data_IF_588593324216
#
_entry.id   IF_588593324216
#
_cell.length_a   1.000
_cell.length_b   1.000
_cell.length_c   1.000
_cell.angle_alpha   90.00
_cell.angle_beta   90.00
_cell.angle_gamma   90.00
#
_symmetry.space_group_name_H-M   'P 1'
#
loop_
_entity.id
_entity.type
_entity.pdbx_description
1 polymer ?
#
# COMPACT_ATOMS: atom_id res chain seq x y z
N UNK A 1 -33.85 11.91 16.53
CA UNK A 1 -33.25 10.48 15.98
C UNK A 1 -31.74 11.04 15.43
N UNK A 2 -30.93 10.41 15.47
CA UNK A 2 -29.55 10.89 14.63
C UNK A 2 -29.46 9.53 14.22
N UNK A 3 -29.12 9.78 12.41
CA UNK A 3 -28.83 8.33 11.91
C UNK A 3 -26.96 8.65 12.17
N UNK A 4 -26.22 7.64 11.85
CA UNK A 4 -24.53 7.93 11.95
C UNK A 4 -24.44 6.61 11.07
N UNK A 5 -23.50 6.92 10.00
CA UNK A 5 -22.79 6.23 9.24
C UNK A 5 -21.58 6.17 9.36
N UNK A 6 -21.28 4.56 9.13
CA UNK A 6 -19.68 4.40 9.45
C UNK A 6 -18.85 3.59 8.67
N UNK A 7 -18.09 4.11 8.05
CA UNK A 7 -17.34 3.01 7.18
C UNK A 7 -15.96 2.49 7.75
N UNK A 8 -15.50 1.17 7.63
CA UNK A 8 -14.12 0.79 7.78
C UNK A 8 -13.58 -0.56 6.86
N UNK A 9 -12.60 -0.57 6.96
CA UNK A 9 -12.18 -1.62 6.07
C UNK A 9 -11.22 -2.41 7.17
N UNK A 10 -11.14 -3.59 6.82
CA UNK A 10 -10.31 -5.17 7.45
C UNK A 10 -10.12 -5.79 6.60
N UNK A 11 -8.20 -6.11 6.62
CA UNK A 11 -7.45 -6.71 5.75
C UNK A 11 -6.14 -7.08 6.36
N UNK A 12 -5.91 -8.28 5.95
CA UNK A 12 -4.86 -9.33 6.24
C UNK A 12 -3.44 -8.39 6.06
N UNK A 13 -2.18 -8.77 6.36
CA UNK A 13 -1.41 -8.14 5.93
C UNK A 13 -1.14 -7.96 4.50
N UNK A 14 -0.66 -6.70 3.99
CA UNK A 14 -0.81 -6.35 2.40
C UNK A 14 0.15 -7.00 1.46
N UNK A 15 1.09 -7.33 2.27
CA UNK A 15 2.42 -8.20 1.63
C UNK A 15 1.44 -9.77 1.53
N UNK A 16 0.62 -10.10 1.85
CA UNK A 16 0.34 -11.76 1.65
C UNK A 16 -0.49 -11.53 0.67
N UNK A 17 -1.11 -12.70 0.14
CA UNK A 17 -2.06 -13.12 -1.02
C UNK A 17 -3.32 -12.02 -1.01
N UNK A 18 -4.24 -11.89 0.02
CA UNK A 18 -5.21 -10.94 0.47
C UNK A 18 -6.30 -11.70 -0.34
N UNK A 19 -6.77 -12.74 -0.80
CA UNK A 19 -7.91 -13.37 -1.69
C UNK A 19 -7.47 -13.20 -3.26
N UNK A 20 -6.11 -12.85 -3.55
CA UNK A 20 -5.73 -13.98 -4.96
C UNK A 20 -5.11 -14.99 -4.90
N UNK A 21 -4.94 -15.47 -5.46
CA UNK A 21 -4.37 -16.87 -5.91
C UNK A 21 -2.73 -17.07 -5.55
N UNK A 22 -2.14 -16.29 -4.98
CA UNK A 22 -0.93 -15.99 -5.30
C UNK A 22 -0.44 -14.23 -4.58
N UNK A 23 0.43 -14.38 -3.83
CA UNK A 23 1.52 -13.36 -3.10
C UNK A 23 2.00 -12.54 -4.53
N UNK A 24 2.50 -13.10 -5.92
CA UNK A 24 2.99 -12.38 -6.55
C UNK A 24 1.86 -12.05 -7.44
N UNK A 25 0.57 -12.53 -7.38
CA UNK A 25 -0.76 -11.80 -8.24
C UNK A 25 -1.39 -10.67 -7.70
N UNK A 26 -1.20 -10.59 -5.96
CA UNK A 26 -1.48 -9.77 -5.28
C UNK A 26 -0.43 -8.16 -5.37
N UNK A 27 0.92 -8.51 -5.47
CA UNK A 27 2.04 -7.29 -5.92
C UNK A 27 1.89 -6.87 -6.69
N UNK A 28 1.53 -7.79 -8.28
CA UNK A 28 1.60 -7.16 -9.44
C UNK A 28 0.29 -6.25 -9.37
N UNK A 29 -1.07 -6.31 -8.63
CA UNK A 29 -2.08 -5.25 -8.84
C UNK A 29 -1.54 -3.98 -7.59
N UNK A 30 -1.16 -4.57 -6.68
CA UNK A 30 -0.60 -2.95 -5.69
C UNK A 30 0.17 -2.44 -6.70
N UNK A 31 0.95 -2.57 -7.03
CA UNK A 31 2.37 -2.14 -8.15
C UNK A 31 1.88 -1.35 -8.94
N UNK A 32 0.69 -1.91 -9.88
CA UNK A 32 -0.10 -0.96 -10.67
C UNK A 32 -0.93 -0.02 -10.21
N UNK A 33 -1.46 -0.31 -8.83
CA UNK A 33 -2.36 1.24 -8.14
C UNK A 33 -1.28 1.82 -7.54
N UNK A 34 -0.40 1.54 -6.89
CA UNK A 34 0.57 2.39 -6.40
C UNK A 34 1.42 3.01 -7.28
N UNK A 35 1.97 2.48 -8.58
CA UNK A 35 3.07 3.03 -9.72
C UNK A 35 2.21 3.78 -10.36
N UNK A 36 1.17 3.11 -10.71
CA UNK A 36 0.48 3.74 -12.06
C UNK A 36 -0.50 5.01 -11.41
N UNK A 37 -0.38 5.80 -10.63
CA UNK A 37 -0.99 6.66 -10.45
C UNK A 37 -0.07 7.75 -9.79
N UNK A 38 0.92 8.84 -10.71
CA UNK A 38 1.99 8.90 -10.72
C UNK A 38 2.19 10.80 -9.67
N UNK A 39 2.44 10.97 -8.11
CA UNK A 39 3.28 11.21 -7.24
C UNK A 39 4.02 10.18 -6.47
N UNK A 40 5.52 10.07 -6.83
CA UNK A 40 6.62 9.96 -5.96
C UNK A 40 7.70 10.37 -5.39
N UNK A 41 7.84 10.28 -4.02
CA UNK A 41 8.80 10.89 -3.42
C UNK A 41 10.19 10.02 -3.42
N UNK A 42 11.21 10.14 -4.03
CA UNK A 42 12.44 9.21 -3.58
C UNK A 42 12.65 9.17 -2.61
N UNK A 43 13.41 8.25 -2.08
CA UNK A 43 13.66 8.15 -1.03
C UNK A 43 15.14 8.81 -0.78
N UNK A 44 16.06 9.57 -1.73
CA UNK A 44 17.07 9.59 -1.30
C UNK A 44 17.40 10.81 -2.47
N UNK A 45 16.65 11.56 -3.30
CA UNK A 45 17.59 12.30 -4.58
C UNK A 45 16.12 13.28 -4.69
N UNK A 46 14.75 13.11 -4.50
CA UNK A 46 13.97 14.26 -4.72
C UNK A 46 13.37 14.48 -6.52
N UNK A 47 13.98 13.28 -6.61
CA UNK A 47 13.83 12.76 -8.48
C UNK A 47 12.23 11.87 -8.40
N UNK A 48 11.35 12.79 -9.34
CA UNK A 48 10.10 12.31 -9.34
C UNK A 48 10.45 11.30 -10.32
N UNK A 49 9.39 10.48 -10.83
CA UNK A 49 9.74 9.49 -11.44
C UNK A 49 8.66 9.50 -12.66
N UNK A 50 8.69 9.28 -13.65
CA UNK A 50 7.94 9.43 -15.12
C UNK A 50 7.03 8.15 -14.94
N UNK A 51 5.50 8.73 -15.51
CA UNK A 51 4.33 7.88 -15.18
C UNK A 51 4.39 6.74 -15.76
N UNK A 52 4.15 5.60 -15.33
CA UNK A 52 4.01 4.21 -15.65
C UNK A 52 2.84 3.86 -15.71
N UNK A 53 2.46 4.00 -17.12
CA UNK A 53 1.07 3.57 -17.37
C UNK A 53 0.97 2.75 -17.58
N UNK A 54 -0.16 0.96 -16.82
CA UNK A 54 -0.86 0.23 -17.80
C UNK A 54 0.32 -0.79 -18.85
N UNK A 55 1.16 -1.03 -18.47
CA UNK A 55 1.93 -1.58 -19.39
C UNK A 55 2.28 -2.81 -18.86
N UNK A 56 3.61 -3.74 -18.96
CA UNK A 56 4.40 -4.69 -18.27
C UNK A 56 4.62 -4.04 -17.02
N UNK A 57 4.84 -4.15 -16.31
CA UNK A 57 4.98 -3.49 -14.75
C UNK A 57 6.65 -3.86 -14.89
N UNK A 58 6.94 -3.11 -14.45
CA UNK A 58 8.77 -3.32 -14.19
C UNK A 58 9.08 -4.03 -13.12
N UNK A 59 10.55 -5.24 -13.57
CA UNK A 59 10.30 -5.85 -12.41
C UNK A 59 11.21 -4.73 -11.41
N UNK A 60 10.90 -4.28 -10.25
CA UNK A 60 11.56 -3.76 -9.75
C UNK A 60 11.65 -3.95 -7.84
N UNK A 61 11.33 -5.16 -7.83
CA UNK A 61 11.38 -5.92 -6.44
C UNK A 61 10.40 -4.63 -5.49
N UNK A 62 9.02 -4.99 -5.77
CA UNK A 62 8.28 -4.31 -5.34
C UNK A 62 7.62 -5.29 -4.48
N UNK A 63 7.61 -4.37 -2.74
CA UNK A 63 7.28 -5.14 -1.56
C UNK A 63 6.13 -3.82 -0.53
N UNK A 64 5.86 -4.06 0.24
CA UNK A 64 5.14 -3.49 1.01
C UNK A 64 6.10 -3.38 2.09
N UNK A 65 6.31 -2.30 2.17
CA UNK A 65 6.97 -1.79 3.68
C UNK A 65 6.26 -1.50 5.01
N UNK A 66 7.35 -0.50 5.95
CA UNK A 66 6.21 -0.27 7.15
C UNK A 66 5.57 1.03 7.56
N UNK A 67 5.01 1.31 8.03
CA UNK A 67 4.39 2.12 8.58
C UNK A 67 3.54 3.37 7.35
N UNK A 68 3.15 2.66 6.79
CA UNK A 68 2.02 2.76 5.45
C UNK A 68 2.58 3.14 4.09
N UNK A 69 4.12 2.71 4.39
CA UNK A 69 4.93 2.87 2.94
C UNK A 69 4.99 1.57 2.06
N UNK A 70 5.26 2.27 1.02
CA UNK A 70 5.59 0.79 -0.34
C UNK A 70 6.86 1.44 -0.87
N UNK A 71 7.51 0.15 -1.18
CA UNK A 71 8.65 0.03 -1.60
C UNK A 71 9.49 -0.81 -3.08
N UNK A 72 10.26 -0.04 -3.56
CA UNK A 72 11.27 -0.97 -4.89
C UNK A 72 12.19 -0.26 -4.72
N UNK A 73 12.88 -1.06 -5.70
CA UNK A 73 14.20 -0.70 -6.80
C UNK A 73 14.53 -0.42 -7.83
N UNK A 74 14.86 0.67 -8.10
CA UNK A 74 15.18 1.13 -9.80
C UNK A 74 16.67 1.56 -9.58
N UNK A 75 17.24 0.71 -10.47
CA UNK A 75 18.66 1.11 -11.03
C UNK A 75 19.90 1.38 -9.77
N UNK A 76 19.21 0.49 -8.92
CA UNK A 76 20.05 0.61 -7.51
C UNK A 76 19.76 1.60 -6.77
N UNK A 77 18.65 2.16 -6.88
CA UNK A 77 18.01 3.18 -6.01
C UNK A 77 17.00 2.68 -5.27
N UNK A 78 16.38 2.94 -4.12
CA UNK A 78 15.66 2.61 -3.23
C UNK A 78 14.51 3.72 -2.97
N UNK A 79 13.56 3.13 -3.35
CA UNK A 79 12.44 4.29 -3.39
C UNK A 79 11.39 3.92 -2.69
N UNK A 80 10.50 4.83 -1.80
CA UNK A 80 9.33 4.36 -1.63
C UNK A 80 7.99 5.35 -1.84
N UNK A 81 6.54 5.12 -1.90
CA UNK A 81 5.58 5.51 -1.53
C UNK A 81 5.36 5.80 -0.33
N UNK A 82 5.07 6.89 0.33
CA UNK A 82 3.31 7.07 1.02
C UNK A 82 2.21 7.10 0.95
N UNK A 83 1.46 5.79 0.98
CA UNK A 83 -0.21 5.31 0.42
C UNK A 83 -1.09 5.64 1.23
N UNK A 84 -0.89 4.79 2.21
CA UNK A 84 -1.43 4.55 3.33
C UNK A 84 -1.02 5.26 4.78
N UNK A 85 -1.98 6.04 5.75
CA UNK A 85 -1.75 6.33 7.15
C UNK A 85 -0.14 5.75 7.80
N UNK A 86 0.76 6.43 8.32
CA UNK A 86 1.75 5.66 9.38
C UNK A 86 1.34 4.87 10.37
N UNK A 87 -0.13 5.46 10.65
CA UNK A 87 -0.80 4.53 11.71
C UNK A 87 -0.62 3.28 11.12
N UNK A 88 -1.21 2.72 9.85
CA UNK A 88 -0.84 1.17 9.79
C UNK A 88 0.58 0.90 9.34
N UNK A 89 1.22 0.64 10.82
CA UNK A 89 2.71 0.25 10.81
C UNK A 89 3.02 -1.21 10.24
N UNK A 90 1.99 -1.88 10.29
CA UNK A 90 2.56 -2.93 9.94
C UNK A 90 1.74 -3.84 9.01
N UNK A 91 1.14 -2.65 7.72
CA UNK A 91 -0.14 -2.91 6.55
C UNK A 91 -1.48 -3.78 7.06
N UNK A 92 -1.36 -3.79 8.44
CA UNK A 92 -2.90 -4.73 8.65
C UNK A 92 -3.86 -3.61 9.28
N UNK A 93 -5.28 -4.57 9.37
CA UNK A 93 -6.62 -3.63 9.67
C UNK A 93 -7.50 -4.93 10.22
N UNK A 94 -6.68 -5.36 11.23
CA UNK A 94 -7.29 -6.79 12.00
C UNK A 94 -9.04 -6.19 12.57
N UNK A 95 -9.81 -7.26 12.24
CA UNK A 95 -10.84 -7.16 13.15
C UNK A 95 -11.19 -6.94 14.57
N UNK A 96 -10.11 -7.33 15.28
CA UNK A 96 -10.39 -6.90 16.78
C UNK A 96 -9.96 -5.18 16.58
N UNK A 97 -9.14 -4.25 15.84
CA UNK A 97 -8.47 -3.36 15.34
C UNK A 97 -9.83 -2.27 15.30
N UNK A 98 -11.00 -3.14 13.79
CA UNK A 98 -12.29 -2.52 14.27
C UNK A 98 -13.03 -2.25 15.35
N UNK A 99 -13.23 -3.43 15.76
CA UNK A 99 -14.28 -3.69 16.97
C UNK A 99 -13.76 -2.78 18.20
N UNK A 100 -12.39 -2.88 18.58
CA UNK A 100 -11.88 -1.93 19.77
C UNK A 100 -12.16 -0.14 19.16
N UNK A 101 -12.17 0.20 17.80
CA UNK A 101 -12.97 1.44 17.36
C UNK A 101 -13.81 1.92 17.67
N UNK A 102 -14.72 0.79 17.13
CA UNK A 102 -16.09 1.39 17.26
C UNK A 102 -16.24 1.15 19.21
N UNK A 103 -15.62 0.32 19.68
CA UNK A 103 -16.28 -0.04 20.94
C UNK A 103 -16.32 1.36 22.04
N UNK A 104 -15.09 2.43 21.10
CA UNK A 104 -14.53 3.78 21.56
C UNK A 104 -15.25 4.83 20.74
N UNK A 105 -16.00 4.50 20.21
CA UNK A 105 -17.23 5.54 19.53
C UNK A 105 -18.14 6.51 19.88
#
# INVERSE_FOLDING_TARGET
MTIIDGHAHVFPYLGGACGYKSIAEHMAVLQSEVLGNVQVEAKYSGAGMEEVLLGELPDVNFRVGRFGRFEWNEGGVDYYRQHTPPTLQDHTASPELMIAQMDHA
#
